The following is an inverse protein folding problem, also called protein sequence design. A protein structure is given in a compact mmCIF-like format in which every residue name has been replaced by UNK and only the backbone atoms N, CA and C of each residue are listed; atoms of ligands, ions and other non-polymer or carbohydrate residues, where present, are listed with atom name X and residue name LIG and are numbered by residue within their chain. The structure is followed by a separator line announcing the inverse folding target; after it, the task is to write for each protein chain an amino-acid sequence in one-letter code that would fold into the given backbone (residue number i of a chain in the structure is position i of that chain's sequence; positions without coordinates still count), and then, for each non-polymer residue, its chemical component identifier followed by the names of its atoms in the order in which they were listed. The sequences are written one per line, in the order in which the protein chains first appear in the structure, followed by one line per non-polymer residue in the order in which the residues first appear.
data_IF_702233480133
#
_entry.id   IF_702233480133
#
_cell.length_a   1.000
_cell.length_b   1.000
_cell.length_c   1.000
_cell.angle_alpha   90.00
_cell.angle_beta   90.00
_cell.angle_gamma   90.00
#
_symmetry.space_group_name_H-M   'P 1'
#
loop_
_entity.id
_entity.type
_entity.pdbx_description
1 polymer ?
#
# COMPACT_ATOMS: atom_id res chain seq x y z
N UNK A 1 2.77 0.67 -16.98
CA UNK A 1 1.37 0.98 -16.41
C UNK A 1 0.89 -0.59 -15.82
N UNK A 2 1.27 -0.36 -14.24
CA UNK A 2 1.23 -1.56 -13.41
C UNK A 2 -0.62 -1.60 -13.65
N UNK A 3 -1.21 -2.36 -13.75
CA UNK A 3 -2.45 -3.16 -14.96
C UNK A 3 -3.32 -3.49 -12.88
N UNK A 4 -2.09 -4.41 -11.90
CA UNK A 4 -2.77 -4.44 -10.97
C UNK A 4 -3.36 -3.80 -9.96
N UNK A 5 -2.64 -2.62 -9.63
CA UNK A 5 -2.58 -1.33 -9.11
C UNK A 5 -3.99 -0.68 -9.30
N UNK A 6 -4.18 -0.40 -10.70
CA UNK A 6 -5.51 0.38 -11.32
C UNK A 6 -6.85 -0.63 -11.13
N UNK A 7 -6.61 -1.81 -11.10
CA UNK A 7 -7.84 -3.17 -11.28
C UNK A 7 -8.25 -2.99 -9.31
N UNK A 8 -7.03 -3.28 -8.22
CA UNK A 8 -7.34 -3.23 -6.89
C UNK A 8 -7.92 -2.05 -6.49
N UNK A 9 -7.36 -0.55 -7.19
CA UNK A 9 -8.38 0.16 -6.65
C UNK A 9 -9.67 0.84 -7.39
N UNK A 10 -10.14 0.52 -8.67
CA UNK A 10 -11.20 0.18 -9.13
C UNK A 10 -12.19 -0.55 -8.52
N UNK A 11 -11.63 -1.87 -7.88
CA UNK A 11 -12.79 -2.79 -7.36
C UNK A 11 -12.68 -1.71 -5.83
N UNK A 12 -12.10 -1.56 -5.58
CA UNK A 12 -12.28 -0.83 -3.71
C UNK A 12 -13.08 0.55 -4.01
N UNK A 13 -13.25 0.94 -5.10
CA UNK A 13 -13.90 2.45 -5.68
C UNK A 13 -15.48 2.21 -5.80
N UNK A 14 -15.13 1.08 -6.74
CA UNK A 14 -16.86 0.65 -7.36
C UNK A 14 -17.29 -0.35 -5.88
N UNK A 15 -16.63 -1.02 -4.94
CA UNK A 15 -17.41 -1.76 -4.17
C UNK A 15 -18.11 -0.42 -2.71
N UNK A 16 -17.45 0.82 -2.43
CA UNK A 16 -17.87 1.71 -1.24
C UNK A 16 -18.75 2.32 -2.30
N UNK A 17 -19.47 2.15 -3.50
CA UNK A 17 -20.41 2.38 -4.30
C UNK A 17 -21.88 1.89 -3.74
N UNK A 18 -21.88 0.56 -3.74
CA UNK A 18 -22.52 -0.34 -3.82
C UNK A 18 -22.74 -0.92 -2.53
N UNK A 19 -22.24 -0.74 -1.12
CA UNK A 19 -22.55 -1.85 -0.32
C UNK A 19 -22.89 -3.19 0.03
N UNK A 20 -22.26 -4.07 -1.08
CA UNK A 20 -22.39 -5.09 -1.23
C UNK A 20 -20.75 -6.02 -0.99
N UNK A 21 -20.21 -6.29 0.11
CA UNK A 21 -19.70 -7.26 0.53
C UNK A 21 -20.38 -8.30 0.80
N UNK A 22 -19.48 -9.42 0.15
CA UNK A 22 -19.96 -10.85 0.83
C UNK A 22 -19.07 -11.20 0.86
N UNK A 23 -18.69 -11.58 2.51
CA UNK A 23 -17.27 -12.12 2.78
C UNK A 23 -16.66 -13.35 3.20
N UNK A 24 -15.68 -13.13 3.01
CA UNK A 24 -14.90 -14.80 3.18
C UNK A 24 -14.55 -14.46 4.84
N UNK A 25 -15.22 -15.22 5.69
CA UNK A 25 -15.14 -14.84 6.95
C UNK A 25 -14.53 -15.24 8.34
N UNK A 26 -12.90 -15.16 7.96
CA UNK A 26 -12.27 -16.17 8.51
C UNK A 26 -11.07 -14.85 8.90
N UNK A 27 -10.89 -13.53 8.64
CA UNK A 27 -10.08 -12.42 9.41
C UNK A 27 -10.99 -10.95 9.22
N UNK A 28 -11.46 -10.83 10.20
CA UNK A 28 -11.80 -9.64 10.41
C UNK A 28 -10.85 -8.70 10.69
N UNK A 29 -9.86 -8.54 9.86
CA UNK A 29 -9.16 -7.38 9.56
C UNK A 29 -9.64 -6.07 9.28
N UNK A 30 -9.58 -5.30 10.05
CA UNK A 30 -10.10 -3.39 9.73
C UNK A 30 -9.44 -2.96 8.19
N UNK A 31 -10.04 -2.63 7.09
CA UNK A 31 -9.57 -2.80 5.99
C UNK A 31 -8.44 -1.74 5.94
N UNK A 32 -8.15 -0.93 6.79
CA UNK A 32 -7.21 0.25 6.97
C UNK A 32 -6.38 -0.45 7.28
N UNK A 33 -6.19 -1.65 8.34
CA UNK A 33 -5.35 -2.66 8.78
C UNK A 33 -4.83 -3.39 7.98
N UNK A 34 -5.52 -3.66 7.02
CA UNK A 34 -5.25 -4.59 5.78
C UNK A 34 -4.48 -3.78 4.49
N UNK A 35 -4.73 -2.78 3.98
CA UNK A 35 -3.97 -2.15 3.23
C UNK A 35 -2.35 -1.77 4.17
N UNK A 36 -2.74 -1.36 4.62
CA UNK A 36 -1.03 -1.33 5.64
C UNK A 36 -0.16 -2.47 5.43
N UNK A 37 -0.92 -3.65 5.79
CA UNK A 37 0.20 -4.88 5.38
C UNK A 37 0.81 -5.03 4.32
N UNK A 38 -0.69 -5.23 3.37
CA UNK A 38 -0.68 -5.40 1.93
C UNK A 38 0.50 -4.44 1.33
N UNK A 39 0.28 -2.79 1.69
CA UNK A 39 1.63 -2.14 1.41
C UNK A 39 3.08 -2.27 1.78
N UNK A 40 3.45 -3.53 2.77
CA UNK A 40 4.29 -3.83 3.38
C UNK A 40 5.02 -4.63 2.34
N UNK A 41 4.06 -5.38 2.16
CA UNK A 41 4.22 -6.60 1.07
C UNK A 41 4.85 -6.05 -0.22
N UNK A 42 4.23 -5.01 -0.89
CA UNK A 42 4.41 -4.29 -2.09
C UNK A 42 5.44 -4.36 -1.91
N UNK A 43 6.28 -3.00 -0.85
CA UNK A 43 7.19 -2.93 -0.58
C UNK A 43 8.29 -3.59 -0.73
N UNK A 44 8.26 -5.39 -0.15
CA UNK A 44 9.20 -5.56 0.22
C UNK A 44 9.25 -6.39 -1.20
N UNK A 45 7.91 -6.56 -1.87
CA UNK A 45 8.08 -7.32 -3.18
C UNK A 45 9.44 -6.43 -4.35
N UNK A 46 9.28 -4.97 -4.33
CA UNK A 46 9.64 -3.96 -5.28
C UNK A 46 11.18 -4.10 -4.67
N UNK A 47 11.32 -4.23 -3.05
CA UNK A 47 12.81 -4.10 -2.74
C UNK A 47 13.62 -5.72 -3.03
N UNK A 48 12.92 -6.63 -3.49
CA UNK A 48 13.78 -7.81 -3.54
C UNK A 48 13.82 -7.89 -4.95
N UNK A 49 13.19 -7.34 -5.80
CA UNK A 49 13.19 -7.45 -7.53
C UNK A 49 14.14 -6.11 -7.65
N UNK A 50 14.51 -5.53 -6.99
CA UNK A 50 15.61 -4.11 -7.12
C UNK A 50 17.04 -4.77 -7.35
N UNK A 51 17.56 -6.23 -7.07
CA UNK A 51 18.71 -6.87 -7.34
C UNK A 51 19.92 -6.21 -6.03
N UNK A 52 19.43 -4.68 -5.49
CA UNK A 52 20.56 -4.18 -4.83
C UNK A 52 20.81 -4.70 -3.38
N UNK A 53 21.83 -4.64 -3.26
CA UNK A 53 22.13 -5.05 -1.52
C UNK A 53 21.42 -4.19 -0.62
N UNK A 54 20.44 -4.78 0.14
CA UNK A 54 19.46 -4.31 0.69
C UNK A 54 20.36 -3.12 1.87
N UNK A 55 19.56 -1.91 1.12
CA UNK A 55 20.47 -0.37 2.15
C UNK A 55 19.08 -0.07 2.58
N UNK A 56 19.28 0.54 3.91
CA UNK A 56 18.57 1.80 3.75
C UNK A 56 17.93 2.84 2.54
N UNK A 57 18.54 3.39 1.94
CA UNK A 57 18.11 4.18 0.86
C UNK A 57 17.28 3.61 -0.25
N UNK A 58 17.40 2.13 -0.77
CA UNK A 58 16.36 1.46 -1.29
C UNK A 58 15.09 1.04 -0.98
N UNK A 59 14.87 1.30 0.16
CA UNK A 59 13.58 1.31 1.12
C UNK A 59 13.02 2.47 1.04
N UNK A 60 13.67 3.61 1.15
CA UNK A 60 12.98 5.09 0.83
C UNK A 60 12.84 5.81 -0.90
N UNK A 61 13.47 5.16 -1.24
CA UNK A 61 13.17 5.56 -2.62
C UNK A 61 11.89 4.53 -2.88
N UNK A 62 11.98 3.32 -2.89
CA UNK A 62 10.40 2.39 -3.13
C UNK A 62 9.31 3.15 -2.83
N UNK A 63 9.62 3.44 -1.17
CA UNK A 63 7.88 4.16 -0.42
C UNK A 63 8.29 5.54 -0.92
N UNK A 64 8.44 6.13 -1.69
CA UNK A 64 8.49 7.34 -2.09
C UNK A 64 7.77 7.20 -3.52
N UNK A 65 8.55 6.26 -4.59
CA UNK A 65 7.30 5.79 -5.43
C UNK A 65 6.11 5.27 -5.33
N UNK A 66 5.98 4.10 -4.27
CA UNK A 66 4.84 3.68 -4.24
C UNK A 66 3.54 4.63 -3.17
N UNK A 67 4.34 5.44 -2.91
CA UNK A 67 2.88 6.89 -2.14
C UNK A 67 2.95 7.63 -3.41
N UNK A 68 3.75 8.08 -4.38
CA UNK A 68 3.37 8.58 -5.71
C UNK A 68 2.09 8.32 -6.18
N UNK A 69 1.99 6.80 -6.08
CA UNK A 69 1.00 6.05 -6.98
C UNK A 69 -0.53 5.97 -5.67
N UNK A 70 0.02 5.74 -4.51
CA UNK A 70 -1.29 5.49 -3.60
C UNK A 70 -2.24 6.90 -3.44
N UNK A 71 -0.98 7.99 -3.35
CA UNK A 71 -1.71 9.67 -3.21
C UNK A 71 -2.96 9.79 -4.43
N UNK A 72 -3.15 9.45 -5.36
CA UNK A 72 -4.19 9.29 -6.60
C UNK A 72 -5.50 9.01 -6.49
N UNK A 73 -5.20 7.97 -5.13
CA UNK A 73 -6.37 7.08 -4.48
C UNK A 73 -6.79 7.53 -3.71
N UNK A 74 -5.67 7.63 -2.39
CA UNK A 74 -6.37 7.72 -0.62
C UNK A 74 -6.30 9.50 -0.78
N UNK A 75 -7.70 9.29 0.10
CA UNK A 75 -7.55 10.63 1.33
C UNK A 75 -6.03 11.52 1.36
N UNK A 76 -5.43 12.27 1.26
CA UNK A 76 -4.56 13.02 1.91
C UNK A 76 -3.98 12.64 3.26
N UNK A 77 -4.89 12.68 4.17
CA UNK A 77 -4.60 12.09 5.67
C UNK A 77 -4.69 10.73 5.88
N UNK A 78 -5.34 9.97 5.08
CA UNK A 78 -4.80 8.43 4.89
C UNK A 78 -3.02 8.25 4.09
N UNK A 79 -2.81 9.15 3.08
CA UNK A 79 -2.29 9.09 2.34
C UNK A 79 -0.93 9.38 3.33
N UNK A 80 -0.50 10.69 3.78
CA UNK A 80 0.39 11.18 4.84
C UNK A 80 0.31 9.70 6.21
N UNK A 81 -0.79 9.04 6.55
CA UNK A 81 -0.57 8.24 7.91
C UNK A 81 -0.09 6.61 6.95
N UNK A 82 -0.37 6.60 6.13
CA UNK A 82 0.75 5.11 5.65
C UNK A 82 1.68 5.67 4.81
N UNK A 83 1.96 6.63 4.32
CA UNK A 83 3.78 7.14 4.51
C UNK A 83 4.79 7.17 5.37
N UNK A 84 3.95 8.03 7.28
CA UNK A 84 4.36 7.75 8.14
C UNK A 84 4.69 6.34 8.79
N UNK A 85 3.65 5.42 8.65
CA UNK A 85 3.30 3.81 9.07
C UNK A 85 4.72 3.31 8.19
N UNK A 86 5.09 3.64 6.72
CA UNK A 86 5.81 3.17 6.34
C UNK A 86 7.81 3.14 6.43
N UNK A 87 7.30 4.67 6.67
CA UNK A 87 8.88 5.49 6.93
C UNK A 87 9.34 4.42 8.56
N UNK A 88 8.48 4.58 9.35
CA UNK A 88 8.73 3.57 10.54
C UNK A 88 8.82 2.19 10.48
N UNK A 89 8.31 1.77 9.86
CA UNK A 89 8.11 0.62 10.02
C UNK A 89 9.61 -0.10 9.14
N UNK A 90 10.49 0.50 8.72
CA UNK A 90 12.20 0.49 7.93
C UNK A 90 12.47 1.21 9.12
N UNK A 91 12.79 2.01 10.04
CA UNK A 91 13.30 2.98 10.47
C UNK A 91 13.84 4.11 9.82
N UNK A 92 12.94 4.60 8.84
CA UNK A 92 13.70 6.16 8.08
C UNK A 92 13.30 7.18 8.98
N UNK A 93 12.85 7.69 9.70
CA UNK A 93 12.08 8.28 10.83
C UNK A 93 12.16 8.03 11.80
#
# INVERSE_FOLDING_TARGET
MNMRVKHFIMATKRHMSQGLFVWNEKIRADPWQMLKLESIQEIENRVHQSQQNIETGVYLSTITDYMYECRRFLPENHADQLETFLLKRYGIE
#
